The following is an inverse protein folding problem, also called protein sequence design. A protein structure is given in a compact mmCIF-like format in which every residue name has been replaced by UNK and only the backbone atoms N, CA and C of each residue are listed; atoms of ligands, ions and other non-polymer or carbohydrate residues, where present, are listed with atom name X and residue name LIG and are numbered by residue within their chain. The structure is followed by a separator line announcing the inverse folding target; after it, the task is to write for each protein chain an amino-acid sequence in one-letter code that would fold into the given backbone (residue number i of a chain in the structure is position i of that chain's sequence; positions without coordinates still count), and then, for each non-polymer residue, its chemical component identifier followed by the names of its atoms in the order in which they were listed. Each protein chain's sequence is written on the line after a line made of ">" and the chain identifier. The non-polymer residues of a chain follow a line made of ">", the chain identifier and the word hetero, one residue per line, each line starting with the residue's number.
data_IF_871631518056
#
_entry.id   IF_871631518056
#
_cell.length_a   1.000
_cell.length_b   1.000
_cell.length_c   1.000
_cell.angle_alpha   90.00
_cell.angle_beta   90.00
_cell.angle_gamma   90.00
#
_symmetry.space_group_name_H-M   'P 1'
#
loop_
_entity.id
_entity.type
_entity.pdbx_description
1 polymer ?
#
# COMPACT_ATOMS: atom_id res chain seq x y z
N UNK A 1 17.71 0.71 6.37
CA UNK A 1 16.88 -0.28 6.06
C UNK A 1 16.33 -0.68 7.95
N UNK A 2 15.16 -0.61 7.94
CA UNK A 2 14.94 -0.31 9.08
C UNK A 2 13.93 -2.35 9.44
N UNK A 3 13.60 -2.59 8.63
CA UNK A 3 12.36 -4.05 8.64
C UNK A 3 12.65 -4.32 6.93
N UNK A 4 12.27 -5.72 6.74
CA UNK A 4 12.07 -6.81 5.58
C UNK A 4 11.36 -7.69 5.51
N UNK A 5 10.24 -8.19 4.56
CA UNK A 5 9.18 -8.99 4.63
C UNK A 5 9.74 -9.78 3.28
N UNK A 6 9.36 -10.96 3.16
CA UNK A 6 9.26 -11.80 1.75
C UNK A 6 7.58 -12.00 1.31
N UNK A 7 7.73 -11.32 0.33
CA UNK A 7 5.84 -11.35 -0.02
C UNK A 7 5.69 -12.49 -0.59
N UNK A 8 6.52 -12.59 -1.30
CA UNK A 8 6.56 -14.19 -2.14
C UNK A 8 8.07 -14.79 -3.12
N UNK A 9 8.64 -15.73 -3.23
CA UNK A 9 9.24 -16.12 -3.82
C UNK A 9 10.55 -15.10 -4.56
N UNK A 10 9.76 -14.20 -5.34
CA UNK A 10 10.49 -13.54 -6.18
C UNK A 10 10.37 -11.58 -5.73
N UNK A 11 9.35 -11.72 -4.99
CA UNK A 11 9.23 -10.53 -4.33
C UNK A 11 9.14 -10.17 -2.90
N UNK A 12 9.71 -9.05 -2.67
CA UNK A 12 10.48 -8.52 -1.19
C UNK A 12 10.11 -7.06 -1.30
N UNK A 13 9.30 -6.91 0.41
CA UNK A 13 9.07 -5.63 0.54
C UNK A 13 10.44 -4.67 1.78
N UNK A 14 10.06 -3.66 1.65
CA UNK A 14 11.75 -3.45 2.66
C UNK A 14 11.25 -2.03 3.06
N UNK A 15 11.57 -1.78 4.51
CA UNK A 15 11.23 0.00 4.72
C UNK A 15 12.65 0.47 5.37
N UNK A 16 12.69 1.78 4.93
CA UNK A 16 14.08 2.30 5.31
C UNK A 16 13.60 3.41 6.73
N UNK A 17 15.03 4.40 7.07
CA UNK A 17 15.59 4.98 7.86
C UNK A 17 14.54 6.32 7.95
N UNK A 18 14.41 6.66 6.47
CA UNK A 18 13.48 8.05 5.68
C UNK A 18 12.00 8.00 5.80
N UNK A 19 11.75 6.60 7.04
CA UNK A 19 9.94 6.29 6.42
C UNK A 19 9.57 6.20 5.10
N UNK A 20 10.63 5.49 4.70
CA UNK A 20 9.84 5.22 3.09
C UNK A 20 9.49 3.47 3.04
N UNK A 21 8.88 2.97 1.92
CA UNK A 21 8.78 1.89 1.84
C UNK A 21 9.06 1.66 0.44
N UNK A 22 9.73 0.18 0.00
CA UNK A 22 9.85 -0.01 -1.13
C UNK A 22 9.84 -1.94 -1.84
N UNK A 23 8.95 -2.13 -3.05
CA UNK A 23 9.35 -3.20 -3.62
C UNK A 23 10.62 -3.91 -4.72
N UNK A 24 10.91 -4.59 -4.08
CA UNK A 24 12.04 -5.17 -4.63
C UNK A 24 11.55 -6.50 -5.82
N UNK A 25 11.71 -6.76 -6.92
CA UNK A 25 11.68 -7.79 -7.69
C UNK A 25 13.20 -8.57 -7.89
N UNK A 26 13.01 -9.82 -7.88
CA UNK A 26 14.51 -10.36 -8.13
C UNK A 26 14.14 -11.69 -9.20
N UNK A 27 14.44 -10.94 -10.11
CA UNK A 27 14.37 -12.27 -11.59
C UNK A 27 14.84 -13.10 -11.82
N UNK A 28 14.26 -14.44 -11.06
CA UNK A 28 14.62 -15.76 -11.15
C UNK A 28 15.09 -16.37 -12.02
N UNK A 29 14.30 -15.61 -13.28
CA UNK A 29 14.04 -16.64 -14.73
C UNK A 29 15.22 -15.89 -15.39
N UNK A 30 15.75 -15.38 -14.94
CA UNK A 30 17.12 -14.20 -16.26
C UNK A 30 17.90 -15.44 -17.05
N UNK A 31 18.49 -14.90 -18.00
CA UNK A 31 19.18 -15.65 -18.95
C UNK A 31 20.39 -16.07 -18.44
N UNK A 32 21.11 -14.93 -18.11
CA UNK A 32 22.57 -14.93 -17.33
C UNK A 32 22.24 -14.65 -15.96
N UNK A 33 23.46 -15.34 -14.88
CA UNK A 33 23.63 -15.39 -13.74
C UNK A 33 23.55 -13.81 -13.08
N UNK A 34 24.04 -12.61 -13.94
CA UNK A 34 24.30 -11.43 -13.31
C UNK A 34 22.96 -11.26 -13.35
N UNK A 35 21.76 -11.33 -14.07
CA UNK A 35 20.57 -11.12 -14.14
C UNK A 35 19.78 -11.48 -13.39
N UNK A 36 20.21 -13.08 -12.64
CA UNK A 36 19.48 -13.25 -11.54
C UNK A 36 19.77 -13.17 -10.24
N UNK A 37 21.16 -12.36 -10.51
CA UNK A 37 21.47 -12.13 -9.20
C UNK A 37 20.98 -10.54 -8.98
N UNK A 38 20.36 -10.19 -9.50
CA UNK A 38 20.04 -8.57 -9.84
C UNK A 38 18.35 -8.22 -9.36
N UNK A 39 18.24 -7.31 -8.25
CA UNK A 39 17.11 -6.90 -7.60
C UNK A 39 17.03 -5.17 -8.35
N UNK A 40 15.68 -5.46 -8.48
CA UNK A 40 14.99 -4.22 -9.21
C UNK A 40 13.58 -3.66 -8.38
N UNK A 41 14.13 -2.56 -8.23
CA UNK A 41 12.84 -1.68 -7.30
C UNK A 41 11.26 -1.69 -8.25
N UNK A 42 10.77 -2.40 -8.09
CA UNK A 42 9.13 -2.03 -8.53
C UNK A 42 8.43 -1.01 -7.92
N UNK A 43 8.36 -1.00 -6.85
CA UNK A 43 7.22 0.00 -5.94
C UNK A 43 8.35 0.39 -4.91
N UNK A 44 7.65 1.83 -4.88
CA UNK A 44 8.32 2.86 -4.16
C UNK A 44 7.20 3.70 -3.51
N UNK A 45 7.13 4.21 -2.31
CA UNK A 45 6.27 4.78 -1.37
C UNK A 45 6.65 5.89 -0.36
N UNK A 46 6.21 6.63 0.24
CA UNK A 46 6.48 7.99 1.52
C UNK A 46 5.31 7.23 2.29
N UNK A 47 5.67 6.22 3.38
CA UNK A 47 4.90 5.76 4.41
C UNK A 47 4.22 7.02 5.55
N UNK A 48 5.85 7.82 5.70
CA UNK A 48 6.11 8.49 6.94
C UNK A 48 5.83 7.97 8.47
N UNK A 49 6.05 6.51 8.58
CA UNK A 49 5.95 6.08 9.95
C UNK A 49 7.60 4.87 9.81
N UNK A 50 7.78 4.93 10.97
CA UNK A 50 8.98 3.81 11.13
C UNK A 50 8.80 2.82 11.71
N UNK A 51 9.00 1.98 10.53
CA UNK A 51 8.79 0.50 10.61
C UNK A 51 9.90 -0.46 11.21
N UNK A 52 9.57 -0.82 12.17
CA UNK A 52 10.18 -1.77 12.76
C UNK A 52 10.04 -3.08 12.84
N UNK A 53 9.16 -3.79 12.52
CA UNK A 53 8.86 -5.07 12.14
C UNK A 53 7.65 -5.33 11.18
N UNK A 54 7.99 -6.43 9.89
CA UNK A 54 7.02 -6.67 9.05
C UNK A 54 6.56 -8.51 10.08
N UNK A 55 4.85 -8.97 9.88
CA UNK A 55 4.86 -10.36 9.87
C UNK A 55 3.89 -10.48 9.05
N UNK A 56 3.75 -11.68 8.27
CA UNK A 56 2.63 -12.14 7.39
C UNK A 56 1.80 -12.55 8.81
N UNK A 57 0.39 -12.34 8.13
CA UNK A 57 -0.93 -12.40 8.94
C UNK A 57 -1.62 -11.63 8.69
N UNK A 58 -3.45 -11.98 9.26
CA UNK A 58 -4.17 -11.04 9.25
C UNK A 58 -4.62 -11.05 10.50
N UNK A 59 -5.42 -9.95 10.82
CA UNK A 59 -6.47 -10.02 12.19
C UNK A 59 -7.48 -10.26 11.99
N UNK A 60 -8.11 -10.46 10.62
CA UNK A 60 -9.02 -10.79 10.67
C UNK A 60 -9.50 -11.77 10.82
N UNK A 61 -10.93 -12.79 11.11
CA UNK A 61 -11.74 -13.80 11.07
C UNK A 61 -12.04 -14.43 9.66
N UNK A 62 -11.36 -14.95 8.93
CA UNK A 62 -11.56 -15.45 7.54
C UNK A 62 -12.84 -17.15 8.00
N UNK A 63 -13.96 -16.65 7.52
CA UNK A 63 -15.41 -17.70 7.51
C UNK A 63 -15.01 -18.83 6.53
N UNK A 64 -14.65 -19.69 6.84
CA UNK A 64 -14.40 -21.12 5.68
C UNK A 64 -15.08 -20.54 4.47
N UNK A 65 -16.16 -20.08 4.50
CA UNK A 65 -16.99 -19.99 3.01
C UNK A 65 -17.03 -18.64 2.61
N UNK A 66 -16.16 -18.05 2.37
CA UNK A 66 -15.85 -16.65 2.09
C UNK A 66 -14.79 -17.26 0.85
N UNK A 67 -15.94 -16.96 -0.79
CA UNK A 67 -15.19 -17.27 -1.63
C UNK A 67 -14.31 -15.93 -2.13
N UNK A 68 -14.32 -14.79 -1.02
CA UNK A 68 -12.68 -13.49 -1.53
C UNK A 68 -11.76 -14.29 -1.53
N UNK A 69 -11.07 -14.21 -3.00
CA UNK A 69 -9.41 -14.55 -2.69
C UNK A 69 -8.77 -14.11 -1.54
N UNK A 70 -7.76 -15.13 -1.56
CA UNK A 70 -6.91 -15.22 -0.37
C UNK A 70 -5.87 -14.21 -0.32
N UNK A 71 -6.29 -12.80 -0.55
CA UNK A 71 -4.94 -11.61 -0.52
C UNK A 71 -4.14 -11.94 1.09
N UNK A 72 -2.80 -12.09 0.02
CA UNK A 72 -1.66 -12.25 1.39
C UNK A 72 -1.48 -11.02 1.97
N UNK A 73 -1.64 -11.26 3.50
CA UNK A 73 -1.46 -10.19 3.89
C UNK A 73 -0.39 -10.01 5.14
N UNK A 74 0.07 -8.48 5.19
CA UNK A 74 1.46 -8.74 6.72
C UNK A 74 1.05 -7.63 6.83
N UNK A 75 0.74 -8.05 8.38
CA UNK A 75 0.81 -6.56 9.73
C UNK A 75 2.44 -6.21 9.86
N UNK A 76 1.96 -4.85 9.93
CA UNK A 76 3.83 -3.97 10.52
C UNK A 76 3.47 -3.66 11.71
N UNK A 77 4.17 -3.32 12.33
CA UNK A 77 4.45 -2.30 13.56
C UNK A 77 5.62 -1.41 13.40
N UNK A 78 4.83 0.48 13.98
CA UNK A 78 5.53 1.04 13.49
C UNK A 78 6.35 1.90 15.19
N UNK A 79 7.26 2.84 15.12
CA UNK A 79 7.46 3.54 16.61
C UNK A 79 6.32 4.11 17.31
N UNK A 80 6.04 4.23 16.44
CA UNK A 80 4.76 5.35 17.03
C UNK A 80 3.79 4.72 17.82
N UNK A 81 3.38 3.04 17.87
CA UNK A 81 2.13 2.31 18.10
C UNK A 81 1.18 2.58 17.09
N UNK A 82 1.51 3.12 15.86
CA UNK A 82 0.48 3.37 14.77
C UNK A 82 -0.96 3.36 15.24
N UNK A 83 -1.14 4.57 16.34
CA UNK A 83 -2.53 5.13 16.72
C UNK A 83 -3.39 5.35 15.12
N UNK A 84 -4.71 4.16 15.13
CA UNK A 84 -5.39 4.27 13.65
C UNK A 84 -5.89 5.86 13.73
N UNK A 85 -5.02 7.10 13.46
CA UNK A 85 -5.83 8.31 13.22
C UNK A 85 -5.88 8.14 11.75
N UNK A 86 -6.81 8.04 11.75
CA UNK A 86 -7.52 8.95 10.30
C UNK A 86 -6.92 10.31 10.27
N UNK A 87 -5.84 10.73 9.48
CA UNK A 87 -5.45 11.73 9.22
C UNK A 87 -5.56 11.46 7.44
N UNK A 88 -6.56 11.51 7.09
CA UNK A 88 -7.05 12.24 5.52
C UNK A 88 -8.05 13.23 5.65
N UNK A 89 -7.35 14.69 5.77
CA UNK A 89 -7.69 15.55 5.47
C UNK A 89 -6.39 16.43 5.09
N UNK A 90 -6.00 16.76 3.45
CA UNK A 90 -4.92 17.44 3.15
C UNK A 90 -4.96 18.66 4.13
N UNK A 91 -4.21 19.14 5.09
CA UNK A 91 -4.43 20.48 6.00
C UNK A 91 -3.30 21.37 5.43
N UNK A 92 -3.99 22.43 5.53
CA UNK A 92 -2.82 23.38 4.31
C UNK A 92 -2.64 23.64 3.07
N UNK A 93 -3.30 22.51 2.34
CA UNK A 93 -3.34 22.61 0.98
C UNK A 93 -1.66 22.05 0.54
N UNK A 94 -1.77 20.65 1.05
CA UNK A 94 -0.74 20.25 1.19
C UNK A 94 -1.39 18.87 0.38
N UNK A 95 -0.51 18.19 -0.86
CA UNK A 95 -0.74 18.02 -2.12
C UNK A 95 -0.53 16.46 -1.68
N UNK A 96 -1.38 15.29 -1.64
CA UNK A 96 -0.80 13.81 -1.05
C UNK A 96 0.01 12.94 -1.91
N UNK A 97 -0.05 13.29 -3.49
CA UNK A 97 0.87 12.81 -4.22
C UNK A 97 1.94 13.00 -3.89
N UNK A 98 2.89 14.65 -3.61
CA UNK A 98 3.67 15.01 -2.90
C UNK A 98 4.08 14.17 -1.38
N UNK A 99 3.24 14.26 -0.98
CA UNK A 99 3.52 13.41 0.17
C UNK A 99 3.68 11.90 0.35
N UNK A 100 3.15 11.16 -0.65
CA UNK A 100 3.49 9.76 -0.69
C UNK A 100 4.65 9.87 -1.73
N UNK A 101 5.37 10.95 -2.25
CA UNK A 101 6.48 10.72 -3.36
C UNK A 101 7.62 10.30 -2.09
N UNK A 102 8.54 9.33 -2.82
CA UNK A 102 9.40 8.36 -1.97
C UNK A 102 10.33 9.50 -2.07
N UNK A 103 11.35 9.70 -0.55
CA UNK A 103 11.94 10.95 -0.35
C UNK A 103 12.82 10.53 0.68
N UNK A 104 14.26 10.82 0.20
CA UNK A 104 15.50 10.71 1.20
C UNK A 104 16.79 11.65 0.47
N UNK A 105 17.45 11.68 1.15
CA UNK A 105 18.70 12.29 1.49
C UNK A 105 19.47 12.50 -0.17
N UNK A 106 18.94 11.49 -1.18
CA UNK A 106 19.70 11.05 -2.24
C UNK A 106 18.67 11.42 -3.52
N UNK A 107 17.17 11.37 -4.00
CA UNK A 107 16.18 11.29 -4.44
C UNK A 107 15.13 11.60 -3.48
N UNK A 108 14.19 12.02 -4.83
CA UNK A 108 12.45 12.29 -4.53
C UNK A 108 12.33 11.98 -6.12
N UNK A 109 11.10 10.89 -6.17
CA UNK A 109 10.47 9.92 -6.50
C UNK A 109 9.10 9.72 -6.42
N UNK A 110 8.62 9.80 -7.50
CA UNK A 110 6.75 9.72 -7.18
C UNK A 110 6.53 8.57 -6.68
N UNK A 111 5.54 8.31 -6.03
CA UNK A 111 5.20 7.12 -5.47
C UNK A 111 4.77 6.00 -6.37
N UNK A 112 5.03 4.81 -6.68
CA UNK A 112 4.18 3.75 -8.03
C UNK A 112 4.80 2.45 -6.86
N UNK A 113 3.38 1.78 -7.62
CA UNK A 113 3.20 0.38 -7.46
C UNK A 113 2.95 0.16 -5.86
N UNK A 114 2.58 1.45 -5.26
CA UNK A 114 1.92 1.44 -3.72
C UNK A 114 -0.25 1.86 -4.02
N UNK A 115 -0.86 1.23 -3.66
CA UNK A 115 -1.98 2.26 -3.65
C UNK A 115 -2.34 2.53 -2.21
N UNK A 116 -2.52 4.06 -1.59
CA UNK A 116 -3.31 4.52 -0.43
C UNK A 116 -4.61 3.90 0.32
N UNK A 117 -4.41 3.08 1.09
CA UNK A 117 -5.43 1.87 1.36
C UNK A 117 -6.41 3.04 2.30
N UNK A 118 -5.88 4.21 3.31
CA UNK A 118 -6.84 5.42 4.00
C UNK A 118 -7.24 5.80 2.77
N UNK A 119 -6.87 6.40 2.08
CA UNK A 119 -7.26 7.27 1.02
C UNK A 119 -8.41 6.69 -0.04
N UNK A 120 -8.22 5.24 -0.06
CA UNK A 120 -9.64 4.58 -0.54
C UNK A 120 -10.63 4.25 -0.30
N UNK A 121 -10.51 4.05 1.38
CA UNK A 121 -11.38 3.81 2.25
C UNK A 121 -12.04 5.30 2.53
N UNK A 122 -11.66 6.67 2.24
CA UNK A 122 -12.47 8.02 2.43
C UNK A 122 -13.67 8.01 1.73
N UNK A 123 -13.53 7.52 0.35
CA UNK A 123 -14.47 6.77 -0.66
C UNK A 123 -15.63 6.92 0.06
N UNK A 124 -15.69 5.46 0.87
CA UNK A 124 -17.13 5.58 1.68
C UNK A 124 -17.57 6.75 2.80
N UNK A 125 -16.87 7.29 3.22
CA UNK A 125 -17.40 8.67 3.99
C UNK A 125 -17.59 10.10 3.00
N UNK A 126 -17.40 9.43 2.14
CA UNK A 126 -18.18 10.76 0.53
C UNK A 126 -19.67 10.95 0.19
N UNK A 127 -19.88 12.24 0.16
CA UNK A 127 -21.50 12.30 -0.11
C UNK A 127 -21.57 11.51 -1.94
N UNK A 128 -23.28 11.26 -2.23
CA UNK A 128 -23.59 10.68 -3.54
C UNK A 128 -23.00 11.50 -4.70
N UNK A 129 -22.94 12.98 -4.36
CA UNK A 129 -22.57 13.68 -5.94
C UNK A 129 -21.08 13.10 -5.70
N UNK A 130 -20.20 13.36 -5.04
CA UNK A 130 -18.32 13.17 -5.24
C UNK A 130 -18.74 11.48 -5.59
N UNK A 131 -19.42 10.59 -5.15
CA UNK A 131 -19.27 8.77 -5.33
C UNK A 131 -19.55 9.09 -6.80
N UNK A 132 -20.69 9.92 -7.74
CA UNK A 132 -21.02 9.59 -8.93
C UNK A 132 -19.76 10.30 -9.35
N UNK A 133 -19.17 11.38 -9.33
CA UNK A 133 -18.40 12.16 -10.44
C UNK A 133 -17.11 10.84 -10.63
N UNK A 134 -17.00 10.30 -9.35
CA UNK A 134 -15.29 9.69 -9.11
C UNK A 134 -15.87 8.22 -10.18
N UNK A 135 -17.10 7.64 -9.97
CA UNK A 135 -17.45 6.75 -10.89
C UNK A 135 -17.84 7.26 -12.73
N UNK A 136 -18.10 8.28 -12.59
CA UNK A 136 -17.49 8.86 -13.93
C UNK A 136 -16.36 8.84 -14.51
N UNK A 137 -15.66 9.04 -13.57
CA UNK A 137 -14.13 9.13 -13.96
C UNK A 137 -12.89 7.63 -14.68
N UNK A 138 -13.78 6.78 -13.24
CA UNK A 138 -13.82 5.55 -13.28
C UNK A 138 -14.14 5.02 -14.21
N UNK A 139 -15.11 5.49 -15.42
CA UNK A 139 -15.89 4.31 -16.12
C UNK A 139 -16.76 3.45 -15.40
N UNK A 140 -16.95 3.33 -14.19
CA UNK A 140 -17.57 2.41 -13.28
C UNK A 140 -18.65 3.18 -12.56
N UNK A 141 -20.05 1.83 -12.08
CA UNK A 141 -20.89 2.69 -10.71
C UNK A 141 -20.64 3.00 -9.88
N UNK A 142 -21.26 3.64 -8.69
CA UNK A 142 -20.68 3.86 -7.70
C UNK A 142 -21.26 2.43 -6.25
N UNK A 143 -22.45 1.78 -6.92
CA UNK A 143 -22.53 0.98 -6.50
C UNK A 143 -21.70 -0.59 -6.53
N UNK A 144 -21.06 -0.78 -7.60
CA UNK A 144 -19.92 -1.35 -7.72
C UNK A 144 -18.43 -0.92 -7.52
N UNK A 145 -18.60 0.14 -7.01
CA UNK A 145 -17.32 0.93 -6.36
C UNK A 145 -17.54 0.68 -4.90
N UNK A 146 -18.57 0.98 -4.52
CA UNK A 146 -19.13 0.55 -2.68
C UNK A 146 -18.86 -0.53 -2.74
N UNK A 147 -19.13 -1.61 -3.26
CA UNK A 147 -19.07 -2.56 -3.17
C UNK A 147 -17.65 -3.48 -2.91
N UNK A 148 -16.89 -2.74 -4.00
CA UNK A 148 -15.06 -3.25 -3.53
C UNK A 148 -14.36 -2.87 -2.29
N UNK A 149 -15.24 -1.04 -2.28
CA UNK A 149 -13.98 -0.32 -1.59
C UNK A 149 -14.73 -1.22 0.12
N UNK A 150 -16.04 -1.40 -0.18
CA UNK A 150 -16.23 -2.18 1.19
C UNK A 150 -15.74 -3.36 1.64
N UNK A 151 -15.26 -3.71 0.61
CA UNK A 151 -14.33 -5.63 0.42
C UNK A 151 -13.25 -5.52 1.10
N UNK A 152 -12.29 -4.69 0.55
CA UNK A 152 -11.50 -4.05 0.84
C UNK A 152 -11.25 -3.98 2.40
N UNK A 153 -11.79 -2.75 2.82
CA UNK A 153 -12.12 -2.60 4.44
C UNK A 153 -12.37 -3.52 5.38
N UNK A 154 -12.69 -4.37 4.80
CA UNK A 154 -12.56 -5.64 5.89
C UNK A 154 -11.62 -6.59 5.76
N UNK A 155 -10.36 -6.17 5.27
CA UNK A 155 -9.18 -7.20 5.41
C UNK A 155 -8.83 -6.27 6.52
N UNK A 156 -8.97 -5.48 7.39
CA UNK A 156 -8.23 -4.80 8.71
C UNK A 156 -8.95 -5.49 9.97
#
# INVERSE_FOLDING_TARGET
>A
MSSVEILDDDIYLGAENNFNLFIIWKNSEGATKEERCRLEVLGEDHLGEFVNRFRHGSLVMHLPDSDGGQIPTAIFGTVNGSNLRKVIKGVGGLSHEQWRSFNNEKKTIDAKNFLDGDLIETFLDLNQSWMEEIGKTMNTTVEELYERVEELARLR
#
